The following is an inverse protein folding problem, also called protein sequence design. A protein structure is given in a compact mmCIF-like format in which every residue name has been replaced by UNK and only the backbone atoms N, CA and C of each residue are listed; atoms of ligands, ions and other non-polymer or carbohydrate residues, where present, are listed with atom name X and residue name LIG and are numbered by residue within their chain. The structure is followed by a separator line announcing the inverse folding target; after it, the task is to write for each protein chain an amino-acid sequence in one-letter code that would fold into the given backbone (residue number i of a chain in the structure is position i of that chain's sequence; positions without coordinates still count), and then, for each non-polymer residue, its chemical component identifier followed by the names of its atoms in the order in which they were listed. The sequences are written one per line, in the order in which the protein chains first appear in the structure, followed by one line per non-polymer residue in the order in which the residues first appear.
data_IF_305223425369
#
_entry.id   IF_305223425369
#
_cell.length_a   1.000
_cell.length_b   1.000
_cell.length_c   1.000
_cell.angle_alpha   90.00
_cell.angle_beta   90.00
_cell.angle_gamma   90.00
#
_symmetry.space_group_name_H-M   'P 1'
#
loop_
_entity.id
_entity.type
_entity.pdbx_description
1 polymer ?
#
# COMPACT_ATOMS: atom_id res chain seq x y z
N UNK A 1 -12.16 -1.67 -10.59
CA UNK A 1 -10.69 -0.86 -10.08
C UNK A 1 -11.64 -0.58 -8.05
N UNK A 2 -10.99 -0.67 -7.51
CA UNK A 2 -11.13 -0.74 -6.04
C UNK A 2 -10.24 0.84 -5.86
N UNK A 3 -10.56 1.50 -4.23
CA UNK A 3 -10.18 2.62 -3.61
C UNK A 3 -9.68 1.58 -2.58
N UNK A 4 -8.53 2.18 -2.04
CA UNK A 4 -7.87 1.14 -0.80
C UNK A 4 -7.82 3.19 0.26
N UNK A 5 -8.92 3.25 0.88
CA UNK A 5 -7.97 4.32 2.15
C UNK A 5 -6.91 3.53 2.72
N UNK A 6 -5.92 4.37 3.28
CA UNK A 6 -4.93 3.81 3.48
C UNK A 6 -4.65 4.41 5.03
N UNK A 7 -3.90 3.57 5.93
CA UNK A 7 -3.67 3.91 7.82
C UNK A 7 -2.03 3.73 7.53
N UNK A 8 -1.61 4.53 7.90
CA UNK A 8 -0.05 3.93 8.30
C UNK A 8 0.15 4.24 9.87
N UNK A 9 0.90 3.28 10.41
CA UNK A 9 0.98 2.98 12.27
C UNK A 9 2.18 3.50 12.42
N UNK A 10 1.83 4.24 13.55
CA UNK A 10 3.67 4.89 13.97
C UNK A 10 3.04 5.23 15.55
N UNK A 11 3.86 4.34 16.37
CA UNK A 11 3.87 4.33 17.95
C UNK A 11 2.24 4.14 18.22
N UNK A 12 1.38 3.34 17.73
CA UNK A 12 0.32 2.71 18.36
C UNK A 12 -1.05 3.53 17.63
N UNK A 13 -0.85 4.57 16.73
CA UNK A 13 -1.14 5.39 16.15
C UNK A 13 -1.25 5.68 14.69
N UNK A 14 -2.39 6.35 14.41
CA UNK A 14 -2.69 6.66 12.56
C UNK A 14 -2.06 7.66 12.42
N UNK A 15 -1.34 7.56 12.02
CA UNK A 15 -0.07 9.10 11.31
C UNK A 15 -0.42 9.12 9.55
N UNK A 16 -0.14 10.41 8.96
CA UNK A 16 0.64 10.47 7.91
C UNK A 16 2.15 10.78 7.50
N UNK A 17 3.06 10.81 7.14
CA UNK A 17 3.89 10.77 6.51
C UNK A 17 4.39 12.12 5.42
N UNK A 18 4.82 12.86 5.08
CA UNK A 18 5.10 14.19 4.01
C UNK A 18 6.06 13.18 3.19
N UNK A 19 6.28 12.65 2.40
CA UNK A 19 7.50 12.39 1.35
C UNK A 19 8.33 10.85 2.20
N UNK A 20 7.25 9.83 3.12
CA UNK A 20 8.24 8.88 3.68
C UNK A 20 8.94 9.63 4.75
N UNK A 21 9.09 10.25 5.12
CA UNK A 21 10.15 11.03 6.62
C UNK A 21 9.59 10.94 7.64
N UNK A 22 9.88 10.31 8.33
CA UNK A 22 9.32 9.74 9.79
C UNK A 22 8.90 10.56 10.81
N UNK A 23 9.94 11.91 10.76
CA UNK A 23 10.03 13.20 11.70
C UNK A 23 8.84 14.16 11.07
N UNK A 24 8.21 14.11 9.96
CA UNK A 24 6.90 14.31 9.21
C UNK A 24 5.46 14.30 10.05
N UNK A 25 5.65 13.22 10.34
CA UNK A 25 4.72 12.24 11.28
C UNK A 25 3.19 13.46 11.77
N UNK A 26 2.36 13.65 10.94
CA UNK A 26 1.00 13.95 11.45
C UNK A 26 0.26 13.37 12.15
N UNK A 27 -0.08 12.94 13.44
CA UNK A 27 -0.95 11.96 13.96
C UNK A 27 -2.76 12.64 13.60
N UNK A 28 -3.36 11.32 13.30
CA UNK A 28 -4.79 12.04 12.85
C UNK A 28 -5.50 11.24 13.75
N UNK A 29 -5.06 10.36 14.59
CA UNK A 29 -5.91 9.54 15.58
C UNK A 29 -5.16 8.57 16.22
N UNK A 30 -5.64 8.56 17.85
CA UNK A 30 -4.71 7.96 18.88
C UNK A 30 -5.44 6.34 18.49
N UNK A 31 -6.33 6.27 18.39
CA UNK A 31 -7.40 4.78 18.08
C UNK A 31 -7.12 4.79 16.31
N UNK A 32 -6.57 3.90 16.08
CA UNK A 32 -6.70 4.06 14.44
C UNK A 32 -7.78 3.07 13.87
N UNK A 33 -8.24 2.25 14.80
CA UNK A 33 -9.52 1.33 14.13
C UNK A 33 -10.76 2.39 14.19
N UNK A 34 -10.77 3.43 14.82
CA UNK A 34 -12.46 4.07 14.64
C UNK A 34 -12.00 4.70 13.28
N UNK A 35 -10.54 5.19 12.08
CA UNK A 35 -10.37 5.33 11.00
C UNK A 35 -10.49 4.21 10.15
N UNK A 36 -10.43 3.22 10.85
CA UNK A 36 -10.60 1.79 10.01
C UNK A 36 -12.68 1.82 9.88
N UNK A 37 -12.97 2.66 10.82
CA UNK A 37 -14.52 2.13 10.75
C UNK A 37 -15.06 2.78 10.27
N UNK A 38 -14.67 4.17 9.74
CA UNK A 38 -15.36 4.95 9.35
C UNK A 38 -14.93 4.67 7.47
N UNK A 39 -13.67 3.89 7.62
CA UNK A 39 -13.77 3.57 5.92
C UNK A 39 -14.85 2.84 5.49
N UNK A 40 -15.00 1.50 6.53
CA UNK A 40 -16.20 0.77 6.52
C UNK A 40 -17.46 1.76 6.33
N UNK A 41 -18.28 2.38 7.33
CA UNK A 41 -18.96 3.30 7.28
C UNK A 41 -18.98 4.19 5.96
N UNK A 42 -18.15 4.88 5.09
CA UNK A 42 -18.34 5.33 3.84
C UNK A 42 -18.43 4.21 2.50
N UNK A 43 -18.26 2.54 2.99
CA UNK A 43 -18.40 1.34 1.92
C UNK A 43 -17.46 1.17 1.66
N UNK A 44 -16.03 1.61 2.08
CA UNK A 44 -14.86 0.68 2.12
C UNK A 44 -15.30 -1.06 2.10
N UNK A 45 -14.22 -1.53 0.62
CA UNK A 45 -14.17 -3.18 1.30
C UNK A 45 -12.48 -3.28 1.63
N UNK A 46 -11.97 -2.23 1.36
CA UNK A 46 -9.97 -2.92 1.28
C UNK A 46 -9.84 -1.92 2.30
N UNK A 47 -8.82 -1.85 3.03
CA UNK A 47 -7.80 -0.90 4.34
C UNK A 47 -6.83 -1.59 3.60
N UNK A 48 -6.07 -0.52 3.59
CA UNK A 48 -4.18 -0.43 3.09
C UNK A 48 -3.35 -0.19 4.24
N UNK A 49 -2.72 -0.73 5.06
CA UNK A 49 -2.30 -0.54 6.41
C UNK A 49 -0.69 -0.18 6.51
N UNK A 50 0.19 0.61 6.37
CA UNK A 50 1.84 0.32 6.81
C UNK A 50 2.30 0.02 8.39
N UNK A 51 2.63 -0.71 8.87
CA UNK A 51 3.28 -0.51 10.02
C UNK A 51 4.61 0.36 9.90
N UNK A 52 4.71 1.32 10.11
CA UNK A 52 5.93 2.28 9.70
C UNK A 52 7.02 1.67 10.92
N UNK A 53 6.72 1.61 12.08
CA UNK A 53 7.59 1.38 12.90
C UNK A 53 8.51 -0.16 13.02
N UNK A 54 7.15 -1.65 12.42
CA UNK A 54 7.61 -2.38 11.56
C UNK A 54 8.73 -2.48 10.50
N UNK A 55 8.23 -1.67 9.35
CA UNK A 55 9.06 -1.20 8.01
C UNK A 55 10.73 -0.66 8.28
N UNK A 56 10.62 -0.08 9.37
CA UNK A 56 12.08 0.49 9.56
C UNK A 56 12.50 -0.47 10.63
N UNK A 57 12.09 -1.07 11.87
CA UNK A 57 12.80 -2.23 12.68
C UNK A 57 13.39 -3.32 11.87
N UNK A 58 12.14 -3.88 10.58
CA UNK A 58 12.76 -4.87 10.18
C UNK A 58 11.41 -6.11 10.90
N UNK A 59 10.97 -5.86 12.07
CA UNK A 59 10.00 -6.86 12.44
C UNK A 59 8.52 -5.91 12.90
N UNK A 60 7.38 -6.80 13.16
CA UNK A 60 6.49 -6.39 13.52
C UNK A 60 6.24 -5.23 14.73
N UNK A 61 5.55 -4.57 14.81
CA UNK A 61 5.54 -3.06 16.19
C UNK A 61 4.24 -2.91 16.32
N UNK A 62 3.45 -2.68 15.51
CA UNK A 62 2.20 -2.22 16.05
C UNK A 62 1.03 -3.29 15.71
N UNK A 63 1.37 -4.60 16.03
CA UNK A 63 0.53 -6.10 16.21
C UNK A 63 -0.71 -5.83 16.92
N UNK A 64 -0.62 -5.13 18.45
CA UNK A 64 -2.14 -4.98 19.10
C UNK A 64 -2.85 -3.89 18.24
N UNK A 65 -2.74 -2.82 18.04
CA UNK A 65 -3.49 -2.30 16.66
C UNK A 65 -3.93 -2.85 15.61
N UNK A 66 -3.25 -3.86 15.16
CA UNK A 66 -3.83 -4.02 13.69
C UNK A 66 -5.34 -5.10 14.25
N UNK A 67 -4.30 -5.91 15.40
CA UNK A 67 -5.92 -6.99 16.37
C UNK A 67 -6.88 -6.31 16.15
N UNK A 68 -6.76 -4.96 16.98
CA UNK A 68 -8.14 -4.26 17.39
C UNK A 68 -8.87 -3.55 15.92
N UNK A 69 -7.91 -3.18 14.55
CA UNK A 69 -8.65 -2.97 13.81
C UNK A 69 -9.74 -4.26 13.50
N UNK A 70 -8.99 -5.16 13.41
CA UNK A 70 -9.89 -6.58 12.56
C UNK A 70 -10.83 -7.36 13.66
N UNK A 71 -10.95 -6.80 14.96
CA UNK A 71 -11.96 -7.25 15.81
C UNK A 71 -13.32 -6.03 15.62
N UNK A 72 -12.67 -4.66 15.24
CA UNK A 72 -14.06 -4.13 14.80
C UNK A 72 -14.32 -3.64 13.56
N UNK A 73 -13.96 -4.27 12.79
CA UNK A 73 -14.14 -3.66 10.98
C UNK A 73 -14.25 -5.31 10.29
N UNK A 74 -15.11 -5.08 9.34
CA UNK A 74 -14.98 -6.29 8.05
C UNK A 74 -14.63 -6.21 7.31
N UNK A 75 -13.52 -5.01 6.66
CA UNK A 75 -12.58 -4.77 5.72
C UNK A 75 -11.86 -5.84 5.37
N UNK A 76 -11.58 -6.15 4.23
CA UNK A 76 -10.68 -7.04 3.72
C UNK A 76 -9.06 -5.68 4.01
N UNK A 77 -8.56 -6.62 4.67
CA UNK A 77 -7.35 -5.86 5.35
C UNK A 77 -5.81 -6.11 4.18
N UNK A 78 -5.18 -5.18 3.60
CA UNK A 78 -4.06 -5.02 3.02
C UNK A 78 -2.69 -4.67 4.47
N UNK A 79 -2.06 -5.62 4.16
CA UNK A 79 -0.53 -5.00 5.52
C UNK A 79 0.69 -5.18 5.25
N UNK A 80 1.64 -3.96 5.10
CA UNK A 80 2.83 -4.13 5.06
C UNK A 80 3.61 -3.39 5.93
N UNK A 81 4.82 -3.80 6.08
CA UNK A 81 6.10 -3.11 7.39
C UNK A 81 6.57 -4.58 8.02
N UNK A 82 7.87 -4.56 7.82
CA UNK A 82 8.45 -5.46 8.80
C UNK A 82 8.00 -6.91 8.85
N UNK A 83 7.65 -7.64 7.73
CA UNK A 83 7.29 -8.77 7.13
C UNK A 83 8.46 -8.96 6.13
N UNK A 84 9.44 -10.13 7.00
CA UNK A 84 10.51 -10.23 6.26
C UNK A 84 10.67 -11.98 6.17
N UNK A 85 9.97 -12.65 6.90
CA UNK A 85 9.75 -14.35 7.30
C UNK A 85 8.56 -14.70 7.18
N UNK A 86 8.48 -16.45 6.92
CA UNK A 86 7.40 -17.07 6.92
C UNK A 86 6.24 -17.30 8.48
N UNK A 87 7.69 -16.92 9.32
CA UNK A 87 6.83 -17.20 10.91
C UNK A 87 5.85 -15.55 10.91
N UNK A 88 6.32 -14.51 10.40
CA UNK A 88 5.44 -12.95 10.51
C UNK A 88 4.22 -13.31 8.91
N UNK A 89 4.54 -14.10 8.18
CA UNK A 89 3.47 -14.20 7.72
C UNK A 89 2.41 -15.19 7.84
N UNK A 90 2.50 -16.33 8.61
CA UNK A 90 1.19 -16.99 9.31
C UNK A 90 0.89 -16.69 10.46
N UNK A 91 1.58 -15.60 11.31
CA UNK A 91 0.95 -14.67 12.29
C UNK A 91 -0.77 -14.03 12.13
N UNK A 92 -0.06 -13.14 11.15
CA UNK A 92 -1.02 -12.03 10.13
C UNK A 92 -1.77 -12.75 9.62
N UNK A 93 -1.24 -13.87 9.12
CA UNK A 93 -2.56 -14.73 8.09
C UNK A 93 -3.66 -15.24 9.25
N UNK A 94 -3.11 -16.07 9.95
CA UNK A 94 -4.19 -16.47 12.20
C UNK A 94 -4.75 -15.47 12.16
N UNK A 95 -4.11 -14.17 12.41
CA UNK A 95 -4.92 -12.70 13.09
C UNK A 95 -6.17 -12.45 11.78
N UNK A 96 -6.28 -12.91 11.14
CA UNK A 96 -7.29 -12.46 9.73
C UNK A 96 -6.83 -11.38 9.02
N UNK A 97 -5.69 -11.15 8.34
CA UNK A 97 -5.26 -10.37 7.78
C UNK A 97 -5.40 -10.85 6.37
N UNK A 98 -5.88 -10.02 5.18
CA UNK A 98 -6.25 -10.68 4.11
C UNK A 98 -5.42 -10.78 2.72
N UNK A 99 -4.66 -10.07 2.61
CA UNK A 99 -3.39 -10.18 1.67
C UNK A 99 -2.37 -9.34 2.59
N UNK A 100 -1.19 -9.73 2.37
CA UNK A 100 0.23 -9.08 2.98
C UNK A 100 0.92 -8.75 1.92
N UNK A 101 2.34 -7.78 2.08
CA UNK A 101 2.73 -6.81 1.22
C UNK A 101 4.15 -6.76 1.66
N UNK A 102 5.10 -7.87 0.35
CA UNK A 102 6.42 -7.96 0.64
C UNK A 102 7.08 -6.52 -0.44
N UNK A 103 7.43 -5.72 0.18
CA UNK A 103 7.99 -4.41 -0.36
C UNK A 103 9.79 -5.06 -0.30
N UNK A 104 10.45 -4.00 0.38
CA UNK A 104 12.31 -4.56 0.15
C UNK A 104 12.03 -5.68 0.23
N UNK A 105 12.30 -6.66 0.75
CA UNK A 105 12.21 -8.88 0.50
C UNK A 105 12.28 -8.68 -1.03
N UNK A 106 11.17 -8.13 -1.74
CA UNK A 106 10.64 -8.53 -3.41
C UNK A 106 12.29 -8.13 -3.61
N UNK A 107 12.78 -7.41 -3.49
CA UNK A 107 13.80 -6.59 -4.33
C UNK A 107 15.47 -7.69 -3.95
N UNK A 108 15.76 -7.87 -2.18
CA UNK A 108 16.56 -8.61 -2.05
C UNK A 108 16.58 -10.16 -1.91
N UNK A 109 15.56 -10.22 -2.19
CA UNK A 109 15.18 -12.14 -2.24
C UNK A 109 13.85 -12.41 -2.96
N UNK A 110 13.93 -12.34 -4.84
CA UNK A 110 12.45 -12.27 -5.33
C UNK A 110 12.17 -13.79 -4.95
N UNK A 111 12.80 -14.77 -4.60
CA UNK A 111 12.69 -16.11 -4.80
C UNK A 111 12.14 -16.35 -3.35
N UNK A 112 12.24 -15.83 -2.18
CA UNK A 112 11.55 -16.25 -0.82
C UNK A 112 9.78 -15.28 -1.42
N UNK A 113 10.06 -14.19 -1.91
CA UNK A 113 8.67 -13.46 -2.22
C UNK A 113 7.68 -14.79 -3.15
N UNK A 114 8.25 -15.25 -4.52
CA UNK A 114 7.61 -15.95 -5.13
C UNK A 114 6.75 -17.29 -4.35
N UNK A 115 7.83 -17.76 -3.57
CA UNK A 115 7.79 -18.92 -2.41
C UNK A 115 6.60 -18.47 -1.69
N UNK A 116 6.39 -17.43 -1.24
CA UNK A 116 5.11 -17.39 -0.29
C UNK A 116 3.92 -17.05 -0.88
N UNK A 117 3.69 -16.12 -2.38
CA UNK A 117 3.23 -15.82 -3.03
C UNK A 117 2.64 -17.32 -3.94
N UNK A 118 3.10 -18.43 -4.02
CA UNK A 118 2.68 -19.75 -3.87
C UNK A 118 1.80 -20.31 -3.07
N UNK A 119 1.65 -19.97 -1.96
CA UNK A 119 1.14 -20.25 -0.21
C UNK A 119 -0.01 -19.41 0.13
N UNK A 120 0.86 -18.10 0.18
CA UNK A 120 -0.39 -17.15 0.59
C UNK A 120 -0.61 -16.01 -0.36
N UNK A 121 -1.90 -15.59 0.08
CA UNK A 121 -2.15 -13.94 -0.45
C UNK A 121 -0.83 -12.78 0.14
N UNK A 122 -0.33 -12.58 -0.82
CA UNK A 122 0.70 -12.17 -1.41
C UNK A 122 0.45 -10.72 -2.59
N UNK A 123 0.70 -9.09 -2.02
CA UNK A 123 0.99 -8.23 -3.31
C UNK A 123 2.59 -7.79 -2.78
N UNK A 124 2.97 -7.57 -4.12
CA UNK A 124 4.79 -6.95 -3.94
C UNK A 124 4.46 -5.36 -3.80
N UNK A 125 5.43 -4.76 -2.79
CA UNK A 125 5.66 -3.31 -2.88
C UNK A 125 6.46 -2.90 -3.93
N UNK A 126 6.19 -2.04 -4.68
CA UNK A 126 7.51 -1.59 -5.90
C UNK A 126 7.20 -0.22 -5.15
N UNK A 127 8.20 0.37 -4.53
CA UNK A 127 8.60 2.11 -4.63
C UNK A 127 9.55 2.46 -5.37
N UNK A 128 9.46 3.54 -5.98
CA UNK A 128 10.16 4.13 -7.65
C UNK A 128 10.18 5.60 -7.14
N UNK A 129 11.33 6.20 -7.53
CA UNK A 129 11.66 6.96 -8.45
C UNK A 129 12.20 7.52 -9.55
N UNK A 130 11.42 8.35 -10.31
CA UNK A 130 11.91 8.79 -11.75
C UNK A 130 11.70 7.03 -12.59
N UNK A 131 11.12 6.11 -12.31
CA UNK A 131 11.13 4.66 -12.50
C UNK A 131 12.10 4.11 -11.99
N UNK A 132 12.35 4.09 -11.29
CA UNK A 132 13.74 3.24 -10.82
C UNK A 132 13.51 3.31 -9.66
N UNK A 133 13.85 1.41 -8.72
CA UNK A 133 13.39 1.19 -7.77
C UNK A 133 13.95 1.84 -6.56
N UNK A 134 13.62 2.23 -5.70
CA UNK A 134 13.70 2.85 -4.32
C UNK A 134 14.10 1.61 -3.13
N UNK A 135 15.13 1.59 -2.36
CA UNK A 135 14.77 0.68 -0.93
C UNK A 135 14.99 1.43 0.17
N UNK A 136 15.21 0.49 0.96
CA UNK A 136 15.82 0.78 2.43
C UNK A 136 14.90 2.39 2.95
N UNK A 137 13.37 2.42 3.08
CA UNK A 137 12.37 3.58 3.34
C UNK A 137 12.91 4.71 2.29
N UNK A 138 13.28 4.31 1.42
CA UNK A 138 13.41 5.71 -0.25
C UNK A 138 14.72 6.21 -0.14
N UNK A 139 15.96 5.49 1.14
CA UNK A 139 16.92 6.21 1.13
C UNK A 139 18.22 6.08 -0.02
N UNK A 140 17.82 4.79 -0.55
CA UNK A 140 18.51 4.23 -1.74
C UNK A 140 18.03 4.13 -3.10
N UNK A 141 18.32 4.93 -4.46
CA UNK A 141 17.74 4.56 -5.51
C UNK A 141 18.52 3.62 -6.29
N UNK A 142 18.31 2.51 -6.66
CA UNK A 142 18.78 1.38 -7.37
C UNK A 142 18.82 1.61 -9.02
N UNK A 143 19.50 1.13 -9.65
CA UNK A 143 19.48 1.14 -10.79
C UNK A 143 18.90 0.01 -11.66
N UNK A 144 18.17 -0.57 -10.91
CA UNK A 144 16.84 -1.50 -11.43
C UNK A 144 15.78 -0.51 -11.68
N UNK A 145 15.38 -0.58 -12.66
CA UNK A 145 14.06 -0.34 -13.11
C UNK A 145 13.01 -0.86 -12.73
N UNK A 146 11.63 -0.80 -12.20
CA UNK A 146 10.49 -1.21 -11.68
C UNK A 146 9.67 -1.83 -12.18
N UNK A 147 9.69 -1.54 -13.92
CA UNK A 147 8.98 -2.25 -14.76
C UNK A 147 9.71 -3.74 -14.81
N UNK A 148 11.27 -3.51 -14.61
CA UNK A 148 11.86 -4.83 -14.88
C UNK A 148 11.60 -5.81 -13.64
N UNK A 149 11.69 -4.76 -12.19
CA UNK A 149 10.66 -5.91 -11.19
C UNK A 149 9.74 -5.95 -11.27
N UNK A 150 9.19 -5.41 -11.91
CA UNK A 150 7.69 -6.39 -11.77
C UNK A 150 7.45 -7.44 -12.83
N UNK A 151 8.19 -7.21 -13.84
CA UNK A 151 8.02 -8.15 -14.55
C UNK A 151 8.27 -9.70 -13.88
N UNK A 152 9.43 -9.42 -13.25
CA UNK A 152 9.90 -10.73 -12.39
C UNK A 152 9.25 -11.36 -11.42
N UNK A 153 7.73 -10.48 -11.49
CA UNK A 153 6.27 -11.39 -10.58
C UNK A 153 5.29 -11.41 -11.37
N UNK A 154 5.77 -11.68 -13.06
CA UNK A 154 4.90 -12.43 -14.17
C UNK A 154 4.55 -13.83 -13.91
N UNK A 155 3.26 -13.63 -13.37
CA UNK A 155 2.89 -15.89 -13.24
C UNK A 155 3.22 -16.27 -11.79
N UNK A 156 3.98 -15.20 -10.83
CA UNK A 156 4.35 -15.95 -9.44
C UNK A 156 3.35 -16.08 -8.59
N UNK A 157 1.91 -16.19 -8.82
CA UNK A 157 1.01 -15.66 -7.60
C UNK A 157 0.98 -15.22 -7.01
N UNK A 158 1.46 -13.76 -6.87
CA UNK A 158 0.94 -13.02 -6.42
C UNK A 158 -0.24 -12.19 -6.88
N UNK A 159 -0.72 -11.51 -6.10
CA UNK A 159 -2.24 -11.07 -5.89
C UNK A 159 -2.43 -9.71 -6.59
N UNK A 160 -1.32 -8.80 -6.49
CA UNK A 160 -1.15 -7.39 -6.88
C UNK A 160 0.13 -7.14 -6.44
N UNK A 161 0.36 -6.13 -7.36
CA UNK A 161 1.52 -4.87 -7.56
C UNK A 161 1.47 -3.56 -6.80
N UNK A 162 1.37 -3.46 -6.00
CA UNK A 162 1.17 -1.77 -4.93
C UNK A 162 2.84 -1.02 -5.74
N UNK A 163 2.30 0.23 -6.54
CA UNK A 163 3.52 0.48 -7.18
C UNK A 163 3.10 2.21 -6.51
N UNK A 164 4.38 2.19 -6.40
CA UNK A 164 4.50 4.07 -5.35
C UNK A 164 5.33 4.77 -6.33
N UNK A 165 4.74 5.88 -6.70
CA UNK A 165 5.56 7.60 -7.29
C UNK A 165 6.43 7.85 -5.46
N UNK A 166 7.18 7.92 -5.41
CA UNK A 166 7.71 8.35 -4.55
C UNK A 166 8.13 10.39 -4.46
N UNK A 167 7.82 10.38 -5.59
CA UNK A 167 8.06 11.85 -5.42
C UNK A 167 6.91 12.71 -5.61
N UNK A 168 5.83 11.97 -5.48
CA UNK A 168 4.53 12.19 -5.60
C UNK A 168 4.22 12.09 -4.03
N UNK A 169 4.30 10.82 -3.45
CA UNK A 169 3.91 10.34 -2.15
C UNK A 169 3.80 11.66 -1.01
N UNK A 170 2.45 12.04 -0.35
CA UNK A 170 1.98 12.96 0.12
C UNK A 170 2.32 13.86 0.00
N UNK A 171 1.79 14.62 -1.35
CA UNK A 171 2.27 16.05 -2.33
C UNK A 171 1.18 16.45 -2.44
N UNK A 172 -0.26 15.69 -2.95
CA UNK A 172 -1.51 15.98 -3.38
C UNK A 172 -1.04 16.69 -4.86
N UNK A 173 0.05 15.83 -5.68
CA UNK A 173 -0.16 16.26 -6.67
C UNK A 173 -0.57 16.23 -7.98
N UNK A 174 -1.43 14.88 -8.08
CA UNK A 174 -1.81 13.46 -8.43
C UNK A 174 -1.65 12.85 -8.64
N UNK A 175 -1.72 11.15 -9.23
CA UNK A 175 -1.32 9.98 -9.61
C UNK A 175 -0.87 9.87 -10.46
N UNK A 176 0.46 9.32 -10.80
CA UNK A 176 1.65 8.95 -11.88
C UNK A 176 0.60 7.82 -12.59
N UNK A 177 -0.41 7.62 -13.20
CA UNK A 177 -1.22 7.01 -14.38
C UNK A 177 -0.45 6.32 -15.20
N UNK A 178 0.82 7.01 -15.82
CA UNK A 178 1.29 6.43 -17.04
C UNK A 178 2.58 5.46 -16.31
N UNK A 179 3.06 5.86 -15.08
CA UNK A 179 3.78 4.71 -14.23
C UNK A 179 3.29 3.51 -13.61
N UNK A 180 1.90 3.69 -13.25
CA UNK A 180 1.27 2.56 -12.92
C UNK A 180 0.88 1.57 -14.05
N UNK A 181 0.44 2.31 -14.85
CA UNK A 181 0.06 1.73 -16.27
C UNK A 181 0.93 0.61 -16.75
N UNK A 182 2.24 0.99 -16.75
CA UNK A 182 3.66 0.71 -16.97
C UNK A 182 3.98 -0.46 -16.82
N UNK A 183 3.78 -0.40 -15.03
CA UNK A 183 4.11 -1.90 -14.57
C UNK A 183 2.72 -2.91 -14.71
N UNK A 184 1.77 -2.67 -14.46
CA UNK A 184 0.37 -3.34 -15.23
C UNK A 184 0.58 -4.14 -16.36
N UNK A 185 1.13 -3.39 -17.53
CA UNK A 185 1.61 -4.26 -18.71
C UNK A 185 2.71 -4.92 -18.45
N UNK A 186 3.91 -4.45 -17.97
CA UNK A 186 4.90 -5.18 -17.65
C UNK A 186 4.89 -6.25 -16.78
N UNK A 187 3.85 -6.44 -15.79
CA UNK A 187 3.76 -8.11 -15.02
C UNK A 187 2.78 -8.54 -15.20
N UNK A 188 1.66 -7.83 -15.67
CA UNK A 188 0.29 -8.71 -16.22
C UNK A 188 -0.28 -9.07 -14.88
N UNK A 189 -0.14 -8.55 -13.72
CA UNK A 189 -0.61 -8.39 -12.46
C UNK A 189 -1.73 -7.32 -12.40
N UNK A 190 -2.78 -7.21 -11.68
CA UNK A 190 -3.61 -6.01 -11.10
C UNK A 190 -2.70 -5.10 -9.95
N UNK A 191 -2.73 -4.07 -11.24
CA UNK A 191 -1.56 -3.17 -10.29
C UNK A 191 -2.79 -2.11 -9.16
N UNK A 192 -2.37 -1.67 -8.11
CA UNK A 192 -2.47 -0.82 -7.21
C UNK A 192 -1.88 0.93 -7.78
N UNK A 193 -2.16 1.90 -7.65
CA UNK A 193 -1.56 2.54 -7.52
C UNK A 193 -1.61 3.59 -6.28
N UNK A 194 -0.20 3.74 -5.98
CA UNK A 194 0.25 4.27 -4.71
C UNK A 194 0.88 6.00 -4.89
N UNK A 195 0.77 6.74 -3.80
CA UNK A 195 1.28 8.17 -4.11
C UNK A 195 0.79 9.27 -4.82
N UNK A 196 0.41 10.12 -4.58
CA UNK A 196 0.15 11.32 -4.95
C UNK A 196 -1.34 12.03 -5.04
N UNK A 197 -2.28 11.09 -4.46
CA UNK A 197 -3.97 11.20 -5.15
C UNK A 197 -4.15 12.53 -4.26
N UNK A 198 -5.11 13.57 -5.07
CA UNK A 198 -4.57 15.11 -4.55
C UNK A 198 -6.74 15.06 -4.79
N UNK A 199 -7.41 14.50 -5.62
CA UNK A 199 -8.77 14.85 -5.73
C UNK A 199 -9.54 13.60 -6.61
N UNK A 200 -11.22 13.78 -6.88
CA UNK A 200 -11.89 13.09 -7.84
C UNK A 200 -11.09 12.70 -9.14
N UNK A 201 -10.30 13.76 -9.59
CA UNK A 201 -10.08 13.32 -11.13
C UNK A 201 -9.13 12.49 -11.04
N UNK A 202 -8.23 12.28 -10.20
CA UNK A 202 -7.07 11.35 -9.86
C UNK A 202 -7.73 9.78 -9.92
N UNK A 203 -8.69 9.78 -9.49
CA UNK A 203 -9.59 9.22 -9.17
C UNK A 203 -10.40 8.30 -10.64
N UNK A 204 -10.95 8.80 -11.00
CA UNK A 204 -11.64 9.35 -12.46
C UNK A 204 -10.48 8.94 -13.44
N UNK A 205 -9.15 9.30 -13.33
CA UNK A 205 -8.32 9.11 -14.66
C UNK A 205 -7.51 8.03 -14.61
N UNK A 206 -7.53 7.06 -13.50
CA UNK A 206 -7.31 5.85 -13.13
C UNK A 206 -8.27 4.82 -13.80
N UNK A 207 -9.64 5.52 -13.35
CA UNK A 207 -10.45 4.63 -13.77
C UNK A 207 -10.79 4.16 -15.40
N UNK A 208 -10.67 5.31 -15.92
CA UNK A 208 -10.58 5.15 -17.25
C UNK A 208 -9.23 4.92 -18.22
N UNK A 209 -8.10 5.10 -17.66
CA UNK A 209 -6.86 4.06 -18.03
C UNK A 209 -7.29 2.54 -18.51
N UNK A 210 -8.20 2.22 -17.74
CA UNK A 210 -8.50 1.13 -17.31
C UNK A 210 -7.46 -0.70 -17.24
N UNK A 211 -6.14 -0.09 -16.84
CA UNK A 211 -5.34 -1.10 -16.51
C UNK A 211 -5.38 -1.20 -15.14
N UNK A 212 -5.64 -0.05 -14.11
CA UNK A 212 -5.19 0.02 -12.57
C UNK A 212 -6.67 -0.56 -11.72
N UNK A 213 -6.10 -1.42 -11.29
CA UNK A 213 -6.63 -1.93 -10.71
C UNK A 213 -7.13 -1.69 -9.71
N UNK A 214 -6.17 -1.05 -8.42
CA UNK A 214 -6.77 0.40 -7.74
C UNK A 214 -6.08 1.48 -7.24
N UNK A 215 -6.05 1.96 -6.16
CA UNK A 215 -5.66 3.60 -6.00
C UNK A 215 -5.76 3.57 -4.14
N UNK A 216 -4.57 3.82 -3.99
CA UNK A 216 -4.55 3.81 -2.14
C UNK A 216 -4.79 5.10 -2.10
N UNK A 217 -5.64 5.80 -1.20
CA UNK A 217 -5.89 6.70 -0.97
C UNK A 217 -5.27 7.36 0.74
N UNK A 218 -4.21 8.18 0.66
CA UNK A 218 -3.54 8.32 2.28
C UNK A 218 -4.06 9.80 2.29
N UNK A 219 -3.26 10.56 2.16
CA UNK A 219 -3.23 12.13 2.49
C UNK A 219 -4.58 13.42 2.24
N UNK A 220 -4.99 12.64 0.74
CA UNK A 220 -6.33 13.28 0.40
C UNK A 220 -7.37 13.35 1.15
N UNK A 221 -7.55 12.21 1.32
CA UNK A 221 -9.18 11.80 2.75
C UNK A 221 -9.04 13.03 4.24
N UNK A 222 -7.56 12.60 4.72
CA UNK A 222 -7.06 13.45 5.53
C UNK A 222 -7.07 14.47 5.75
N UNK A 223 -7.07 15.22 4.57
CA UNK A 223 -6.89 17.20 4.50
C UNK A 223 -8.10 17.33 3.87
N UNK A 224 -8.90 16.74 3.48
CA UNK A 224 -10.31 16.72 2.80
C UNK A 224 -10.00 17.27 1.39
N UNK A 225 -9.63 16.74 0.61
CA UNK A 225 -9.11 17.02 -1.08
C UNK A 225 -9.96 15.97 -1.37
N UNK A 226 -10.39 14.93 -1.10
CA UNK A 226 -11.00 13.82 -1.63
C UNK A 226 -12.14 13.20 -1.20
N UNK A 227 -13.81 13.57 -1.02
CA UNK A 227 -14.85 12.94 -0.72
C UNK A 227 -14.53 11.83 -1.18
N UNK A 228 -14.44 10.62 -0.10
CA UNK A 228 -14.14 8.83 -0.17
C UNK A 228 -15.48 8.38 -0.15
N UNK A 229 -16.99 8.87 -0.16
CA UNK A 229 -18.22 8.72 -0.49
C UNK A 229 -18.45 8.72 -2.10
N UNK A 230 -18.27 10.26 -2.18
CA UNK A 230 -18.36 10.32 -3.91
C UNK A 230 -17.33 9.53 -4.82
N UNK A 231 -15.84 9.41 -4.04
CA UNK A 231 -15.39 8.30 -5.09
C UNK A 231 -15.51 7.26 -5.09
N UNK A 232 -16.24 6.15 -3.76
CA UNK A 232 -16.99 4.98 -4.04
C UNK A 232 -17.82 4.80 -4.68
N UNK A 233 -18.68 6.07 -4.61
CA UNK A 233 -20.21 6.24 -5.71
C UNK A 233 -19.91 6.33 -7.55
N UNK A 234 -18.77 6.76 -7.62
CA UNK A 234 -17.89 7.15 -8.81
C UNK A 234 -17.15 5.74 -8.98
N UNK A 235 -16.58 4.74 -8.83
CA UNK A 235 -16.30 3.54 -9.43
C UNK A 235 -17.50 2.86 -9.90
#
# INVERSE_FOLDING_TARGET
MDILPAIDLKDGKAVRLSKGLMESAKIYSDEPWQVAKRFEELGSKWLHIVDLNGAFAGEPANLEQIRKIRENCNLKIELGGGIRDEETIKMYMELGVDRLILGSIAVKDPQFVKDMASKYPIAVGIDAMNGMVAVEGWAEVSTMEATTLAKEFANAGVQAIICTDISKDGMLCGVNVEFTESIALASGVDTIASGGVKDINDITNCKENGKIAGVIVGKAFYEGTLDLEEGFKAL
#
